data_IF_953861376081
#
_entry.id   IF_953861376081
#
_cell.length_a   1.000
_cell.length_b   1.000
_cell.length_c   1.000
_cell.angle_alpha   90.00
_cell.angle_beta   90.00
_cell.angle_gamma   90.00
#
_symmetry.space_group_name_H-M   'P 1'
#
loop_
_entity.id
_entity.type
_entity.pdbx_description
1 polymer ?
#
# COMPACT_ATOMS: atom_id res chain seq x y z
N UNK A 1 68.22 -16.31 -8.04
CA UNK A 1 68.42 -16.29 -6.79
C UNK A 1 67.49 -16.68 -5.72
N UNK A 2 68.60 -17.50 -4.99
CA UNK A 2 67.96 -18.07 -3.15
C UNK A 2 66.61 -18.10 -3.10
N UNK A 3 65.77 -19.59 -2.95
CA UNK A 3 65.45 -20.31 -2.17
C UNK A 3 65.14 -20.61 -0.92
N UNK A 4 64.90 -21.50 -0.34
CA UNK A 4 64.22 -22.02 0.92
C UNK A 4 63.58 -21.54 2.10
N UNK A 5 62.65 -21.83 2.71
CA UNK A 5 61.86 -23.50 3.11
C UNK A 5 61.89 -23.36 4.47
N UNK A 6 60.46 -23.94 4.84
CA UNK A 6 60.39 -24.57 6.32
C UNK A 6 60.05 -23.63 7.56
N UNK A 7 59.57 -23.59 8.70
CA UNK A 7 58.74 -25.05 9.31
C UNK A 7 57.64 -24.67 9.82
N UNK A 8 56.99 -26.10 10.48
CA UNK A 8 56.39 -26.28 11.68
C UNK A 8 56.65 -25.78 12.86
N UNK A 9 55.84 -25.02 13.88
CA UNK A 9 55.90 -25.56 15.32
C UNK A 9 55.11 -25.34 15.67
N UNK A 10 54.06 -26.81 16.51
CA UNK A 10 53.20 -27.11 17.19
C UNK A 10 53.71 -26.55 18.81
N UNK A 11 53.26 -26.06 19.66
CA UNK A 11 53.66 -26.49 20.94
C UNK A 11 52.53 -25.90 22.07
N UNK A 12 51.75 -26.73 22.53
CA UNK A 12 50.55 -26.73 23.68
C UNK A 12 51.48 -26.20 24.91
N UNK A 13 51.07 -26.11 26.12
CA UNK A 13 50.97 -26.06 27.72
C UNK A 13 50.50 -24.90 28.12
N UNK A 14 49.32 -25.38 29.31
CA UNK A 14 48.74 -25.20 30.15
C UNK A 14 50.13 -24.68 31.39
N UNK A 15 49.40 -23.85 32.16
CA UNK A 15 49.92 -24.00 33.53
C UNK A 15 49.15 -22.76 34.71
N UNK A 16 48.49 -22.85 34.98
CA UNK A 16 48.34 -22.71 37.28
C UNK A 16 48.45 -20.79 37.02
N UNK A 17 46.96 -20.78 37.54
CA UNK A 17 46.33 -20.42 39.30
C UNK A 17 47.20 -19.81 40.33
N UNK A 18 47.20 -19.34 41.01
CA UNK A 18 46.98 -18.82 42.42
C UNK A 18 45.99 -17.79 43.42
N UNK A 19 45.24 -18.46 44.13
CA UNK A 19 45.47 -18.39 45.57
C UNK A 19 45.23 -17.34 46.29
N UNK A 20 44.81 -17.07 47.09
CA UNK A 20 43.64 -17.72 48.50
C UNK A 20 43.01 -16.95 48.76
N UNK A 21 41.95 -17.74 49.40
CA UNK A 21 41.30 -18.13 50.40
C UNK A 21 40.68 -17.04 51.73
N UNK A 22 39.42 -17.49 52.15
CA UNK A 22 39.08 -18.02 53.79
C UNK A 22 37.71 -18.60 53.64
N UNK A 23 37.52 -19.74 54.35
CA UNK A 23 36.51 -20.40 54.69
C UNK A 23 35.56 -20.06 55.70
N UNK A 24 34.18 -20.37 55.62
CA UNK A 24 32.98 -20.54 56.87
C UNK A 24 32.15 -20.48 56.81
N UNK A 25 31.25 -22.17 56.89
CA UNK A 25 30.14 -22.37 56.49
C UNK A 25 29.40 -21.50 57.15
N UNK A 26 27.86 -21.41 56.99
CA UNK A 26 26.46 -21.77 57.78
C UNK A 26 25.24 -21.68 56.39
N UNK A 27 24.47 -22.56 56.28
CA UNK A 27 22.93 -22.50 56.38
C UNK A 27 22.17 -21.55 56.17
N UNK A 28 21.44 -20.99 55.26
CA UNK A 28 19.75 -20.76 55.16
C UNK A 28 19.02 -20.09 54.12
N UNK A 29 18.66 -20.93 53.37
CA UNK A 29 17.55 -20.52 52.80
C UNK A 29 16.55 -18.87 52.75
N UNK A 30 16.84 -18.25 51.94
CA UNK A 30 15.98 -16.92 51.84
C UNK A 30 15.46 -16.40 50.93
N UNK A 31 14.23 -16.71 50.44
CA UNK A 31 13.48 -16.56 49.04
C UNK A 31 13.38 -15.17 49.35
N UNK A 32 13.73 -14.11 48.60
CA UNK A 32 13.14 -12.75 48.36
C UNK A 32 12.93 -12.57 46.90
N UNK A 33 11.56 -12.95 46.65
CA UNK A 33 10.16 -13.01 45.49
C UNK A 33 10.56 -11.38 45.48
N UNK A 34 11.41 -11.00 44.10
CA UNK A 34 11.67 -9.59 43.82
C UNK A 34 9.94 -9.52 43.33
N UNK A 35 9.38 -8.62 42.95
CA UNK A 35 7.72 -8.24 42.85
C UNK A 35 8.14 -7.16 41.47
N UNK A 36 8.02 -8.22 40.43
CA UNK A 36 8.11 -8.19 38.35
C UNK A 36 7.17 -7.09 39.16
N UNK A 37 7.36 -5.28 38.70
CA UNK A 37 5.74 -4.10 38.43
C UNK A 37 5.20 -4.36 37.03
N UNK A 38 4.47 -5.12 36.49
CA UNK A 38 3.73 -5.62 35.13
C UNK A 38 3.62 -3.79 34.96
N UNK A 39 4.41 -2.94 33.66
CA UNK A 39 3.90 -2.29 33.17
C UNK A 39 2.37 -2.15 32.63
N UNK A 40 1.37 -1.31 32.73
CA UNK A 40 0.14 -1.38 33.02
C UNK A 40 -0.11 -1.45 31.68
N UNK A 41 -0.60 -2.63 30.51
CA UNK A 41 -1.18 -2.28 29.51
C UNK A 41 -1.79 -0.88 28.88
N UNK A 42 -1.28 -0.49 28.75
CA UNK A 42 -1.87 0.54 27.98
C UNK A 42 -2.38 0.41 26.63
N UNK A 43 -3.77 0.47 26.70
CA UNK A 43 -4.64 -0.08 25.42
C UNK A 43 -4.79 1.23 24.30
N UNK A 44 -3.86 1.60 23.56
CA UNK A 44 -4.16 2.40 22.88
C UNK A 44 -5.22 3.22 22.32
N UNK A 45 -5.10 4.31 22.58
CA UNK A 45 -6.67 4.82 21.87
C UNK A 45 -6.76 5.34 20.64
N UNK A 46 -7.50 4.26 19.84
CA UNK A 46 -8.28 4.95 18.65
C UNK A 46 -9.59 6.12 18.20
N UNK A 47 -9.78 6.27 19.22
CA UNK A 47 -11.36 7.11 19.14
C UNK A 47 -10.95 8.11 18.15
N UNK A 48 -10.25 8.79 17.85
CA UNK A 48 -9.94 9.84 16.91
C UNK A 48 -9.35 9.58 15.84
N UNK A 49 -8.71 8.51 15.28
CA UNK A 49 -8.09 7.89 14.66
C UNK A 49 -8.71 7.09 13.41
N UNK A 50 -8.41 7.36 11.76
CA UNK A 50 -9.02 6.86 10.68
C UNK A 50 -7.54 6.63 9.74
N UNK A 51 -7.43 5.16 9.56
CA UNK A 51 -6.94 5.12 8.26
C UNK A 51 -7.49 5.41 7.25
N UNK A 52 -6.59 5.73 6.03
CA UNK A 52 -7.00 6.30 5.29
C UNK A 52 -6.08 5.54 3.83
N UNK A 53 -6.46 5.24 2.74
CA UNK A 53 -5.66 5.13 1.08
C UNK A 53 -5.96 5.98 0.23
N UNK A 54 -4.99 6.59 -0.11
CA UNK A 54 -4.61 7.50 -0.82
C UNK A 54 -5.19 7.31 -2.44
N UNK A 55 -6.16 7.59 -3.03
CA UNK A 55 -6.39 7.11 -4.20
C UNK A 55 -5.26 6.75 -5.66
N UNK A 56 -4.30 8.16 -5.92
CA UNK A 56 -3.06 7.80 -6.44
C UNK A 56 -2.18 8.40 -5.48
N UNK A 57 -0.83 8.13 -5.74
CA UNK A 57 0.69 8.25 -5.66
C UNK A 57 0.51 9.80 -5.70
N UNK A 58 0.18 10.60 -6.70
CA UNK A 58 1.09 12.06 -7.07
C UNK A 58 -0.53 12.87 -6.15
N UNK A 59 -1.47 12.66 -5.40
CA UNK A 59 -2.31 13.62 -4.75
C UNK A 59 -1.67 13.85 -3.36
N UNK A 60 -0.32 13.65 -3.07
CA UNK A 60 -0.08 13.82 -1.49
C UNK A 60 -0.32 15.40 -1.51
N UNK A 61 -0.36 16.58 -2.32
CA UNK A 61 -0.57 17.68 -2.58
C UNK A 61 -1.61 18.49 -1.93
N UNK A 62 -2.63 18.29 -2.53
CA UNK A 62 -4.07 18.41 -2.69
C UNK A 62 -4.86 18.10 -1.51
N UNK A 63 -4.25 16.16 -1.28
CA UNK A 63 -4.87 15.38 -0.28
C UNK A 63 -4.23 16.62 1.46
N UNK A 64 -2.54 16.66 1.75
CA UNK A 64 -2.61 17.24 2.19
C UNK A 64 -3.10 18.91 2.81
N UNK A 65 -3.86 19.47 1.83
CA UNK A 65 -3.77 21.15 1.71
C UNK A 65 -5.21 20.45 2.50
N UNK A 66 -6.23 19.57 2.10
CA UNK A 66 -7.32 19.33 2.63
C UNK A 66 -7.61 19.14 3.92
N UNK A 67 -6.55 17.78 4.34
CA UNK A 67 -6.72 17.66 5.43
C UNK A 67 -6.07 19.02 6.59
N UNK A 68 -4.91 19.91 5.88
CA UNK A 68 -4.64 20.87 6.63
C UNK A 68 -5.06 21.96 7.41
N UNK A 69 -6.66 22.22 6.16
CA UNK A 69 -7.43 23.55 6.36
C UNK A 69 -8.38 22.77 7.28
N UNK A 70 -8.83 21.74 7.65
CA UNK A 70 -9.43 21.03 8.29
C UNK A 70 -8.88 20.51 9.89
N UNK A 71 -8.01 20.95 10.19
CA UNK A 71 -6.87 20.97 11.89
C UNK A 71 -6.82 19.22 11.86
N UNK A 72 -7.03 18.45 10.42
CA UNK A 72 -6.38 17.03 10.96
C UNK A 72 -5.07 16.92 10.46
N UNK A 73 -4.25 15.89 11.57
CA UNK A 73 -2.88 15.65 11.72
C UNK A 73 -2.41 14.55 11.18
N UNK A 74 -1.41 14.67 9.83
CA UNK A 74 -0.86 13.22 9.68
C UNK A 74 -0.21 12.85 10.89
N UNK A 75 -0.09 11.46 11.49
CA UNK A 75 0.25 10.92 12.53
C UNK A 75 1.45 10.08 12.11
N UNK A 76 1.32 9.12 11.17
CA UNK A 76 2.04 8.21 10.04
C UNK A 76 2.14 8.15 8.71
N UNK A 77 3.08 8.25 7.88
CA UNK A 77 2.95 8.14 6.49
C UNK A 77 3.63 7.20 6.01
N UNK A 78 4.32 6.25 7.19
CA UNK A 78 5.32 5.27 6.09
C UNK A 78 4.61 3.86 6.26
N UNK A 79 3.36 3.64 6.13
CA UNK A 79 3.05 2.07 5.51
C UNK A 79 2.93 2.17 4.01
N UNK A 80 3.92 2.20 3.48
CA UNK A 80 4.24 2.34 2.30
C UNK A 80 3.72 0.48 1.79
N UNK A 81 2.63 0.54 1.35
CA UNK A 81 2.02 -0.44 0.72
C UNK A 81 2.96 -0.28 -0.38
N UNK A 82 3.02 -1.18 -1.51
CA UNK A 82 4.16 -0.81 -2.54
C UNK A 82 3.09 -0.33 -3.67
N UNK A 83 1.80 -0.20 -3.59
CA UNK A 83 0.76 0.23 -4.45
C UNK A 83 0.34 1.31 -3.98
N UNK A 84 -0.22 1.70 -3.36
CA UNK A 84 -1.05 3.23 -2.53
C UNK A 84 -0.21 3.17 -1.05
N UNK A 85 -0.37 5.37 -0.78
CA UNK A 85 0.07 5.44 0.12
C UNK A 85 -1.35 5.30 1.20
N UNK A 86 -0.92 4.45 2.66
CA UNK A 86 -2.23 4.24 3.57
C UNK A 86 -1.34 5.18 4.51
N UNK A 87 -2.20 5.98 5.00
CA UNK A 87 -1.89 7.12 6.49
C UNK A 87 -2.70 6.73 7.60
N UNK A 88 -2.41 7.25 8.25
CA UNK A 88 -3.15 7.46 10.01
C UNK A 88 -3.52 9.23 10.20
N UNK A 89 -4.71 9.56 10.17
CA UNK A 89 -5.06 10.64 10.25
C UNK A 89 -5.11 11.14 11.75
N UNK A 90 -5.24 12.12 12.58
CA UNK A 90 -5.79 12.00 13.83
C UNK A 90 -7.03 13.24 13.15
N UNK A 91 -8.25 13.09 13.89
CA UNK A 91 -9.03 14.03 13.69
C UNK A 91 -9.58 14.89 14.95
N UNK A 92 -9.63 16.32 14.58
CA UNK A 92 -9.92 17.33 15.61
C UNK A 92 -11.10 17.05 16.62
N UNK A 93 -12.25 16.28 16.34
CA UNK A 93 -12.46 15.68 17.42
C UNK A 93 -13.31 14.14 17.04
N UNK A 94 -14.59 13.27 18.38
CA UNK A 94 -14.28 12.49 18.21
C UNK A 94 -15.57 12.16 16.90
N UNK A 95 -15.95 12.66 16.27
CA UNK A 95 -17.20 12.66 15.18
C UNK A 95 -17.28 11.76 14.25
N UNK A 96 -16.14 10.34 14.43
CA UNK A 96 -15.77 9.52 13.43
C UNK A 96 -16.75 9.45 12.04
N UNK A 97 -18.19 9.43 12.12
CA UNK A 97 -19.15 8.97 11.14
C UNK A 97 -18.98 10.26 10.18
N UNK A 98 -19.39 11.78 10.84
CA UNK A 98 -19.44 12.67 9.76
C UNK A 98 -18.09 12.98 9.43
N UNK A 99 -16.82 12.86 9.97
CA UNK A 99 -15.56 12.83 9.01
C UNK A 99 -15.28 11.95 8.03
N UNK A 100 -15.55 10.73 7.83
CA UNK A 100 -15.93 9.39 7.52
C UNK A 100 -16.42 9.78 6.38
N UNK A 101 -17.77 9.99 6.20
CA UNK A 101 -18.67 10.81 5.36
C UNK A 101 -18.10 11.89 4.09
N UNK A 102 -17.29 13.23 5.05
CA UNK A 102 -16.41 14.27 4.47
C UNK A 102 -15.49 13.56 3.81
N UNK A 103 -14.92 12.85 4.39
CA UNK A 103 -13.70 12.20 3.58
C UNK A 103 -13.72 11.45 2.66
N UNK A 104 -14.89 10.46 2.18
CA UNK A 104 -15.48 9.60 1.39
C UNK A 104 -15.91 10.25 0.00
N UNK A 105 -16.63 11.85 0.34
CA UNK A 105 -17.10 12.26 -0.64
C UNK A 105 -15.81 12.89 -1.34
N UNK A 106 -14.90 13.08 -0.72
CA UNK A 106 -13.43 13.84 -1.43
C UNK A 106 -13.10 12.95 -2.29
N UNK A 107 -12.58 13.11 -4.14
CA UNK A 107 -12.18 12.53 -4.73
C UNK A 107 -10.69 11.97 -4.56
N UNK A 108 -9.94 12.06 -2.98
CA UNK A 108 -8.60 11.99 -3.07
C UNK A 108 -8.25 10.64 -2.20
N UNK A 109 -9.41 10.34 -1.40
CA UNK A 109 -9.50 8.60 -0.68
C UNK A 109 -9.88 7.83 -1.62
N UNK A 110 -9.60 6.65 -1.31
CA UNK A 110 -9.70 4.99 -2.24
C UNK A 110 -10.69 5.10 -1.02
N UNK A 111 -10.58 4.77 0.35
CA UNK A 111 -10.95 4.43 1.40
C UNK A 111 -11.03 4.92 2.54
N UNK A 112 -11.58 5.10 3.45
CA UNK A 112 -11.41 5.97 4.51
C UNK A 112 -12.19 5.03 5.63
N UNK A 113 -10.71 4.41 6.89
CA UNK A 113 -11.23 3.10 7.90
C UNK A 113 -11.50 3.68 9.04
N UNK A 114 -12.21 3.14 9.77
CA UNK A 114 -11.86 3.57 11.64
C UNK A 114 -10.63 2.64 11.80
N UNK A 115 -9.34 3.70 12.64
CA UNK A 115 -8.74 3.02 13.20
C UNK A 115 -8.63 2.02 14.41
N UNK A 116 -7.59 0.87 14.56
CA UNK A 116 -7.80 -0.06 15.90
C UNK A 116 -6.83 -1.33 15.60
N UNK A 117 -6.46 -1.88 16.46
CA UNK A 117 -5.76 -2.82 16.60
C UNK A 117 -5.57 -3.85 15.31
N UNK A 118 -4.43 -4.00 14.76
CA UNK A 118 -4.94 -4.52 12.95
C UNK A 118 -4.91 -4.08 11.77
N UNK A 119 -5.73 -3.32 12.42
CA UNK A 119 -6.61 -2.64 10.77
C UNK A 119 -5.29 -2.26 10.18
N UNK A 120 -4.11 -1.55 10.54
CA UNK A 120 -3.22 -0.83 9.23
C UNK A 120 -3.04 -1.90 8.57
N UNK A 121 -2.61 -3.02 9.84
CA UNK A 121 -1.71 -4.50 8.73
C UNK A 121 -2.66 -4.80 7.74
N UNK A 122 -4.17 -5.36 7.97
CA UNK A 122 -5.07 -5.72 7.21
C UNK A 122 -5.64 -5.29 6.15
N UNK A 123 -5.11 -3.36 5.96
CA UNK A 123 -5.36 -2.54 5.20
C UNK A 123 -3.99 -2.75 4.33
N UNK A 124 -2.83 -3.41 4.59
CA UNK A 124 -1.33 -3.22 3.97
C UNK A 124 -1.56 -4.92 2.93
N UNK A 125 -1.93 -5.96 4.06
CA UNK A 125 -2.14 -6.84 3.05
C UNK A 125 -2.97 -6.88 2.31
N UNK A 126 -4.32 -6.47 2.64
CA UNK A 126 -5.21 -6.23 1.32
C UNK A 126 -4.77 -5.10 0.00
N UNK A 127 -4.42 -4.32 0.39
CA UNK A 127 -3.97 -3.39 -1.08
C UNK A 127 -2.63 -4.22 -1.55
N UNK A 128 -1.84 -4.99 -0.97
CA UNK A 128 -0.65 -5.90 -1.35
C UNK A 128 -1.36 -7.07 -2.18
N UNK A 129 -2.56 -7.40 -2.20
CA UNK A 129 -2.99 -7.97 -2.83
C UNK A 129 -3.66 -8.08 -4.31
N UNK A 130 -3.69 -6.29 -4.27
CA UNK A 130 -4.07 -6.24 -5.64
C UNK A 130 -3.18 -6.71 -6.74
N UNK A 131 -3.33 -6.90 -7.96
CA UNK A 131 -2.65 -7.56 -9.09
C UNK A 131 -2.38 -6.12 -9.80
N UNK A 132 -3.54 -5.27 -10.32
CA UNK A 132 -3.28 -4.39 -10.83
C UNK A 132 -4.52 -3.46 -10.76
N UNK A 133 -4.79 -2.04 -10.91
CA UNK A 133 -6.05 -1.43 -10.87
C UNK A 133 -5.77 -0.20 -11.66
N UNK A 134 -7.05 0.24 -12.57
CA UNK A 134 -7.25 0.92 -13.01
C UNK A 134 -8.32 2.31 -12.83
N UNK A 135 -8.18 3.19 -12.86
CA UNK A 135 -9.11 4.30 -12.85
C UNK A 135 -9.18 5.46 -13.95
N UNK A 136 -10.58 5.87 -13.99
CA UNK A 136 -10.73 6.86 -15.24
C UNK A 136 -11.64 7.85 -14.08
N UNK A 137 -10.80 9.14 -14.25
CA UNK A 137 -11.09 10.41 -14.02
C UNK A 137 -12.14 11.05 -14.63
N UNK A 138 -13.24 12.30 -13.98
CA UNK A 138 -13.99 13.39 -14.98
C UNK A 138 -13.23 13.64 -15.66
N UNK A 139 -13.84 13.87 -17.17
CA UNK A 139 -13.88 14.92 -18.23
C UNK A 139 -15.16 15.90 -18.19
N UNK A 140 -14.96 17.45 -19.15
CA UNK A 140 -16.17 18.13 -19.28
C UNK A 140 -17.36 17.73 -19.50
N UNK A 141 -17.09 16.37 -20.64
CA UNK A 141 -18.59 15.58 -20.82
C UNK A 141 -18.61 14.43 -20.21
N UNK A 142 -19.69 13.64 -21.08
CA UNK A 142 -19.65 11.95 -20.70
C UNK A 142 -18.66 10.91 -20.48
N UNK A 143 -17.98 11.34 -19.87
CA UNK A 143 -16.85 10.21 -19.66
C UNK A 143 -16.90 9.49 -18.37
N UNK A 144 -16.82 8.36 -18.80
CA UNK A 144 -17.08 7.03 -17.39
C UNK A 144 -16.07 7.50 -16.60
N UNK A 145 -16.63 7.89 -15.31
CA UNK A 145 -15.76 7.60 -14.38
C UNK A 145 -16.07 6.50 -13.23
N UNK A 146 -14.88 5.52 -13.05
CA UNK A 146 -14.99 4.52 -12.28
C UNK A 146 -13.61 4.19 -11.88
N UNK A 147 -13.39 3.42 -10.89
CA UNK A 147 -12.28 2.60 -10.34
C UNK A 147 -12.40 1.18 -10.53
N UNK A 148 -11.25 0.46 -10.97
CA UNK A 148 -11.43 -1.33 -11.03
C UNK A 148 -9.99 -1.42 -10.80
N UNK A 149 -10.12 -2.58 -9.24
CA UNK A 149 -8.87 -3.59 -9.12
C UNK A 149 -9.24 -4.65 -9.40
N UNK A 150 -8.05 -5.69 -9.82
CA UNK A 150 -8.27 -7.04 -9.88
C UNK A 150 -6.81 -7.19 -8.53
N UNK A 151 -7.63 -8.53 -8.00
CA UNK A 151 -6.24 -9.24 -6.93
C UNK A 151 -5.92 -10.19 -7.83
N UNK A 152 -4.63 -10.72 -7.12
CA UNK A 152 -3.50 -11.76 -7.48
C UNK A 152 -4.60 -13.06 -7.88
N UNK A 153 -5.78 -13.10 -7.41
CA UNK A 153 -6.79 -14.93 -7.35
C UNK A 153 -7.50 -14.48 -8.32
N UNK A 154 -8.07 -12.99 -9.40
CA UNK A 154 -8.73 -12.54 -9.97
C UNK A 154 -9.80 -12.61 -9.52
N UNK A 155 -10.08 -11.96 -8.24
CA UNK A 155 -11.19 -11.20 -8.27
C UNK A 155 -11.35 -9.36 -8.64
N UNK A 156 -11.97 -9.22 -9.53
CA UNK A 156 -12.42 -7.94 -10.02
C UNK A 156 -13.12 -6.78 -9.13
N UNK A 157 -12.90 -5.84 -8.54
CA UNK A 157 -13.73 -5.37 -7.46
C UNK A 157 -14.11 -4.10 -8.90
N UNK A 158 -15.27 -3.23 -9.05
CA UNK A 158 -15.50 -2.59 -9.97
C UNK A 158 -15.94 -1.48 -9.08
N UNK A 159 -15.95 -0.38 -9.31
CA UNK A 159 -16.47 1.11 -8.30
C UNK A 159 -17.13 1.99 -9.43
N UNK A 160 -18.23 2.11 -10.12
CA UNK A 160 -18.82 2.73 -10.75
C UNK A 160 -19.33 4.27 -10.55
N UNK A 161 -18.82 5.29 -10.92
CA UNK A 161 -19.28 6.72 -10.15
C UNK A 161 -20.36 7.43 -11.29
N UNK A 162 -19.90 7.99 -12.64
CA UNK A 162 -20.69 8.52 -13.56
C UNK A 162 -20.52 8.03 -14.64
N UNK A 163 -21.62 8.04 -15.84
CA UNK A 163 -21.59 7.97 -16.84
C UNK A 163 -20.70 6.37 -17.22
N UNK A 164 -21.42 5.46 -16.65
CA UNK A 164 -21.13 4.04 -16.27
C UNK A 164 -22.76 3.46 -15.96
N UNK A 165 -22.97 2.06 -17.33
CA UNK A 165 -23.98 1.50 -16.76
C UNK A 165 -23.86 0.95 -15.41
N UNK A 166 -23.05 0.79 -14.90
CA UNK A 166 -23.34 0.18 -13.19
C UNK A 166 -22.65 1.33 -12.38
N UNK A 167 -23.70 1.96 -11.32
CA UNK A 167 -22.89 2.56 -10.41
C UNK A 167 -22.37 1.80 -9.18
N UNK A 168 -21.58 2.07 -8.19
CA UNK A 168 -21.38 1.59 -6.95
C UNK A 168 -20.12 0.39 -7.34
N UNK A 169 -20.19 0.06 -5.99
CA UNK A 169 -19.42 -1.48 -6.04
C UNK A 169 -19.82 -2.56 -6.64
N UNK A 170 -18.87 -3.49 -7.50
CA UNK A 170 -19.52 -4.57 -8.13
C UNK A 170 -18.16 -5.51 -8.08
N UNK A 171 -18.71 -6.91 -7.58
CA UNK A 171 -17.64 -7.74 -7.61
C UNK A 171 -17.54 -9.05 -8.16
N UNK A 172 -16.72 -9.39 -9.21
CA UNK A 172 -17.11 -10.68 -9.97
C UNK A 172 -15.60 -11.09 -9.81
N UNK A 173 -15.48 -12.33 -10.33
CA UNK A 173 -14.19 -13.73 -10.50
C UNK A 173 -14.08 -13.50 -11.76
N UNK A 174 -12.48 -13.34 -12.35
CA UNK A 174 -12.19 -13.21 -13.99
C UNK A 174 -12.15 -15.21 -13.76
N UNK A 175 -12.80 -15.85 -15.38
CA UNK A 175 -12.26 -16.90 -15.74
C UNK A 175 -10.89 -16.82 -15.50
N UNK A 176 -10.35 -18.40 -15.31
CA UNK A 176 -8.35 -18.65 -14.96
C UNK A 176 -7.92 -18.27 -16.67
N UNK A 177 -8.92 -18.26 -17.30
CA UNK A 177 -8.18 -17.81 -19.10
C UNK A 177 -7.81 -16.25 -18.83
N UNK A 178 -8.48 -15.18 -18.38
CA UNK A 178 -9.07 -13.81 -18.66
C UNK A 178 -7.56 -13.77 -17.38
N UNK A 179 -7.57 -14.59 -16.30
CA UNK A 179 -6.49 -14.17 -15.34
C UNK A 179 -5.34 -14.37 -15.58
N UNK A 180 -5.13 -15.33 -16.13
CA UNK A 180 -3.52 -15.75 -16.97
C UNK A 180 -3.36 -15.39 -18.12
N UNK A 181 -3.82 -14.23 -19.02
CA UNK A 181 -4.02 -13.58 -20.11
C UNK A 181 -3.31 -12.40 -19.36
N UNK A 182 -4.07 -11.65 -18.55
CA UNK A 182 -3.56 -10.53 -17.57
C UNK A 182 -2.27 -10.62 -17.63
N UNK A 183 -2.26 -11.95 -16.39
CA UNK A 183 -0.58 -11.95 -16.07
C UNK A 183 0.27 -11.86 -17.00
N UNK A 184 0.13 -12.87 -18.22
CA UNK A 184 0.80 -12.78 -19.10
C UNK A 184 1.45 -11.61 -19.82
N UNK A 185 0.03 -10.27 -19.86
CA UNK A 185 0.26 -8.97 -20.55
C UNK A 185 1.57 -8.60 -19.50
N UNK A 186 1.02 -8.52 -18.28
CA UNK A 186 1.55 -8.07 -17.28
C UNK A 186 3.07 -8.27 -17.13
N UNK A 187 3.66 -9.70 -17.03
CA UNK A 187 5.12 -10.37 -17.06
C UNK A 187 5.89 -9.55 -18.48
N UNK A 188 5.41 -9.70 -19.68
CA UNK A 188 6.03 -9.80 -20.27
C UNK A 188 5.91 -7.77 -20.80
N UNK A 189 6.09 -7.16 -19.40
CA UNK A 189 5.79 -5.34 -19.77
C UNK A 189 6.80 -5.24 -18.88
N UNK A 190 7.66 -4.65 -19.17
CA UNK A 190 8.66 -4.07 -17.93
C UNK A 190 8.28 -2.65 -17.87
N UNK A 191 7.03 -2.50 -16.82
CA UNK A 191 6.09 -1.64 -16.42
C UNK A 191 7.17 -0.19 -15.71
N UNK A 192 8.19 -0.22 -15.39
CA UNK A 192 9.39 0.61 -14.86
C UNK A 192 10.09 1.72 -16.08
N UNK A 193 9.84 0.98 -17.11
CA UNK A 193 10.60 1.79 -18.51
C UNK A 193 9.53 2.68 -19.09
N UNK A 194 7.81 2.38 -18.65
CA UNK A 194 7.69 3.56 -19.03
C UNK A 194 7.36 4.98 -18.20
N UNK A 195 6.92 6.21 -18.91
CA UNK A 195 6.96 7.61 -18.45
C UNK A 195 5.49 7.69 -17.28
N UNK A 196 5.76 8.02 -16.55
CA UNK A 196 4.83 8.22 -15.51
C UNK A 196 3.57 8.78 -15.58
N UNK A 197 4.09 9.58 -16.47
CA UNK A 197 2.42 11.24 -17.10
C UNK A 197 2.62 10.59 -19.01
N UNK A 198 1.72 10.66 -19.61
CA UNK A 198 1.26 10.84 -20.68
C UNK A 198 0.29 11.91 -21.11
N UNK A 199 0.80 12.90 -21.59
CA UNK A 199 -0.14 14.27 -21.52
C UNK A 199 0.26 15.26 -22.07
N UNK A 200 -0.42 16.03 -23.11
CA UNK A 200 -0.47 17.31 -23.48
C UNK A 200 -1.25 18.77 -22.40
N UNK A 201 -0.16 19.37 -21.42
CA UNK A 201 -0.97 20.11 -20.63
C UNK A 201 -1.52 21.47 -21.25
N UNK A 202 -1.33 21.77 -22.62
CA UNK A 202 -1.99 22.89 -23.18
C UNK A 202 -3.41 22.58 -23.51
N UNK A 203 -3.83 20.89 -23.34
CA UNK A 203 -5.49 20.44 -23.82
C UNK A 203 -5.94 20.55 -22.26
N UNK A 204 -6.87 21.26 -21.91
CA UNK A 204 -8.03 21.08 -21.08
C UNK A 204 -9.08 20.11 -21.63
N UNK A 205 -9.70 19.92 -20.00
CA UNK A 205 -10.87 18.97 -20.01
C UNK A 205 -10.69 17.55 -20.58
N UNK A 206 -9.39 16.80 -20.25
CA UNK A 206 -9.18 15.66 -20.90
C UNK A 206 -9.34 14.62 -19.96
N UNK A 207 -10.45 13.42 -19.73
CA UNK A 207 -10.13 12.68 -18.29
C UNK A 207 -8.59 11.76 -18.61
N UNK A 208 -8.50 11.55 -17.27
CA UNK A 208 -6.92 10.91 -16.86
C UNK A 208 -7.66 9.23 -16.80
N UNK A 209 -7.20 8.27 -17.61
CA UNK A 209 -6.79 6.92 -17.37
C UNK A 209 -5.59 6.88 -16.22
N UNK A 210 -5.32 6.04 -15.17
CA UNK A 210 -4.75 6.00 -14.15
C UNK A 210 -4.28 4.42 -13.44
N UNK A 211 -3.25 3.79 -14.48
CA UNK A 211 -2.94 2.69 -13.91
C UNK A 211 -1.95 2.35 -13.26
N UNK A 212 -2.50 1.58 -12.27
CA UNK A 212 -1.02 1.03 -10.91
C UNK A 212 -0.69 -0.59 -11.27
N UNK A 213 0.18 -1.07 -11.28
CA UNK A 213 0.81 -2.35 -11.28
C UNK A 213 2.26 -2.16 -10.48
N UNK A 214 2.02 -2.98 -9.35
CA UNK A 214 2.85 -2.96 -8.32
C UNK A 214 3.47 -1.64 -7.91
N UNK A 215 4.57 -1.21 -7.67
CA UNK A 215 5.38 0.32 -7.40
C UNK A 215 4.96 1.28 -8.46
N UNK A 216 4.76 0.71 -9.62
CA UNK A 216 4.66 1.99 -10.76
C UNK A 216 2.73 2.31 -11.07
N UNK A 217 2.95 3.48 -11.22
CA UNK A 217 1.70 4.79 -11.40
C UNK A 217 2.21 5.38 -12.53
N UNK A 218 0.93 4.61 -13.73
CA UNK A 218 1.31 5.94 -14.88
C UNK A 218 -0.19 6.85 -14.76
N UNK A 219 -0.24 7.68 -15.33
CA UNK A 219 -1.03 8.51 -15.49
C UNK A 219 -1.06 9.08 -17.43
N UNK A 220 -2.38 8.50 -17.82
CA UNK A 220 -2.78 8.92 -19.14
C UNK A 220 -3.53 9.78 -19.47
N UNK A 221 -3.47 10.91 -20.28
CA UNK A 221 -4.33 12.09 -20.18
C UNK A 221 -4.54 11.72 -21.92
N UNK A 222 -3.47 12.04 -22.70
CA UNK A 222 -3.63 11.71 -24.35
C UNK A 222 -2.74 10.30 -24.78
N UNK A 223 -4.06 9.77 -25.48
CA UNK A 223 -3.46 8.49 -26.33
C UNK A 223 -2.44 8.58 -27.50
N UNK A 224 -2.09 9.52 -27.66
CA UNK A 224 -0.74 9.91 -28.55
C UNK A 224 0.83 9.03 -28.45
N UNK A 225 0.98 8.37 -29.43
CA UNK A 225 2.39 7.90 -29.31
C UNK A 225 2.58 7.37 -27.98
N UNK A 226 1.57 6.45 -27.52
CA UNK A 226 1.52 5.42 -26.23
C UNK A 226 2.37 4.24 -27.06
N UNK A 227 3.11 3.66 -26.07
CA UNK A 227 3.73 2.02 -26.19
C UNK A 227 2.49 1.42 -26.37
N UNK A 228 2.58 0.35 -27.84
CA UNK A 228 1.13 -0.87 -27.57
C UNK A 228 1.40 -1.61 -27.24
N UNK A 229 2.05 -2.14 -25.73
CA UNK A 229 2.23 -2.86 -24.94
C UNK A 229 1.26 -1.76 -23.84
N UNK A 230 0.68 -0.55 -23.49
CA UNK A 230 0.15 -0.08 -22.28
C UNK A 230 -1.54 -0.02 -22.84
N UNK A 231 -1.73 0.33 -24.25
CA UNK A 231 -2.21 0.22 -24.97
C UNK A 231 -3.35 -1.21 -24.44
N UNK A 232 -2.14 -2.33 -24.73
CA UNK A 232 -3.38 -3.98 -24.78
C UNK A 232 -3.60 -4.42 -23.25
N UNK A 233 -2.92 -3.28 -22.59
CA UNK A 233 -3.52 -3.74 -21.13
C UNK A 233 -4.49 -2.66 -20.64
N UNK A 234 -4.13 -1.65 -20.93
CA UNK A 234 -5.68 -0.67 -20.98
C UNK A 234 -7.00 -1.49 -21.26
N UNK A 235 -7.08 -1.77 -22.76
CA UNK A 235 -7.73 -2.74 -23.81
C UNK A 235 -8.46 -3.69 -22.95
N UNK A 236 -7.39 -4.54 -22.63
CA UNK A 236 -7.80 -6.03 -22.27
C UNK A 236 -8.61 -5.94 -21.17
N UNK A 237 -8.75 -4.97 -19.73
CA UNK A 237 -8.94 -4.59 -18.89
C UNK A 237 -10.64 -3.60 -19.29
N UNK A 238 -10.81 -3.35 -19.95
CA UNK A 238 -11.87 -2.41 -20.12
C UNK A 238 -12.64 -3.30 -21.04
N UNK A 239 -12.18 -4.48 -22.00
CA UNK A 239 -13.33 -5.44 -22.86
C UNK A 239 -13.76 -5.63 -21.82
N UNK A 240 -12.99 -6.45 -20.88
CA UNK A 240 -13.89 -7.36 -19.55
C UNK A 240 -14.76 -6.35 -19.06
N UNK A 241 -15.15 -5.38 -18.87
CA UNK A 241 -15.93 -4.60 -18.05
C UNK A 241 -17.32 -4.23 -19.15
N UNK A 242 -16.89 -4.18 -20.26
CA UNK A 242 -17.76 -4.05 -21.31
C UNK A 242 -18.72 -5.55 -21.61
N UNK A 243 -17.41 -6.64 -21.43
CA UNK A 243 -18.51 -7.60 -21.50
C UNK A 243 -19.18 -8.43 -20.04
N UNK A 244 -18.71 -7.82 -18.96
CA UNK A 244 -19.50 -7.90 -18.08
C UNK A 244 -20.59 -6.84 -17.42
N UNK A 245 -21.11 -5.96 -18.70
CA UNK A 245 -22.15 -4.91 -18.91
C UNK A 245 -22.02 -3.97 -17.76
N UNK A 246 -20.33 -3.13 -17.18
CA UNK A 246 -20.28 -2.47 -16.42
C UNK A 246 -19.99 -0.71 -16.93
N UNK A 247 -19.84 -0.88 -18.28
CA UNK A 247 -19.46 0.40 -19.01
C UNK A 247 -20.59 0.28 -20.11
N UNK A 248 -20.61 1.69 -20.96
CA UNK A 248 -21.74 1.72 -22.03
C UNK A 248 -21.45 1.66 -23.47
#
# INVERSE_FOLDING_TARGET
MKYILFSLLVFLLSCKTSKKVKEGASSTSNQNKEIIKEKPNIKKDYSRELVVVLKHEHNNKEALELLKNSSIEWKDVDYNSKITKIGIISLPDNQREVWIKRLEKQNVFKKVIKNGTGVVDKVIKKEENILISLSKTACFGDCPVYEVSIEKDGKLIFNGRKYVKEKGIHIFSLEANQLKNLKNLLDKNNFKNFKKIYDNPKIQDLSSTIITYGNDQIKIRLWKNLPEKLIEIHEYIVDILYKKMLLE
#
